data_IF_169217463375
#
_entry.id   IF_169217463375
#
_cell.length_a   1.000
_cell.length_b   1.000
_cell.length_c   1.000
_cell.angle_alpha   90.00
_cell.angle_beta   90.00
_cell.angle_gamma   90.00
#
_symmetry.space_group_name_H-M   'P 1'
#
loop_
_entity.id
_entity.type
_entity.pdbx_description
1 polymer ?
2 non-polymer ?
#
# COMPACT_ATOMS: atom_id res chain seq x y z
N UNK A 21 -6.99 18.33 -7.37
CA UNK A 21 -6.55 16.95 -7.56
C UNK A 21 -5.05 16.83 -7.35
N UNK A 22 -4.63 15.77 -6.65
CA UNK A 22 -3.23 15.58 -6.31
C UNK A 22 -2.88 14.11 -6.53
N UNK A 23 -1.90 13.81 -7.39
CA UNK A 23 -1.55 12.41 -7.64
C UNK A 23 -0.57 11.86 -6.61
N UNK A 24 -0.57 10.54 -6.51
CA UNK A 24 0.28 9.82 -5.56
C UNK A 24 0.90 8.60 -6.25
N UNK A 25 2.18 8.39 -6.03
CA UNK A 25 2.91 7.26 -6.58
C UNK A 25 3.56 6.51 -5.43
N UNK A 26 3.20 5.24 -5.26
CA UNK A 26 3.72 4.40 -4.19
C UNK A 26 4.55 3.28 -4.83
N UNK A 27 5.82 3.21 -4.45
CA UNK A 27 6.78 2.32 -5.08
C UNK A 27 7.35 1.39 -4.02
N UNK A 28 7.34 0.09 -4.30
CA UNK A 28 8.00 -0.93 -3.49
C UNK A 28 8.95 -1.71 -4.38
N UNK A 29 10.16 -1.96 -3.88
CA UNK A 29 11.15 -2.68 -4.66
C UNK A 29 12.08 -3.44 -3.72
N UNK A 30 12.64 -4.53 -4.23
CA UNK A 30 13.61 -5.33 -3.50
C UNK A 30 15.05 -4.89 -3.76
N UNK A 31 15.25 -3.93 -4.66
CA UNK A 31 16.58 -3.39 -4.89
C UNK A 31 17.02 -2.59 -3.67
N UNK A 32 18.33 -2.43 -3.54
CA UNK A 32 18.92 -1.66 -2.46
C UNK A 32 19.38 -0.31 -3.02
N UNK A 33 18.82 0.77 -2.48
CA UNK A 33 19.18 2.12 -2.86
C UNK A 33 19.94 2.80 -1.72
N UNK A 34 20.87 3.68 -2.08
CA UNK A 34 21.48 4.55 -1.09
C UNK A 34 20.51 5.70 -0.76
N UNK A 35 20.80 6.40 0.33
CA UNK A 35 19.96 7.53 0.72
C UNK A 35 19.92 8.58 -0.39
N UNK A 36 21.05 8.83 -1.05
CA UNK A 36 21.07 9.77 -2.15
C UNK A 36 20.29 9.24 -3.36
N UNK A 37 20.42 7.94 -3.64
CA UNK A 37 19.72 7.34 -4.77
C UNK A 37 18.21 7.42 -4.58
N UNK A 38 17.72 7.18 -3.36
CA UNK A 38 16.30 7.33 -3.11
C UNK A 38 15.83 8.77 -3.32
N UNK A 39 16.63 9.74 -2.86
CA UNK A 39 16.26 11.14 -3.03
C UNK A 39 16.17 11.53 -4.50
N UNK A 40 17.11 11.06 -5.33
CA UNK A 40 17.05 11.38 -6.75
C UNK A 40 15.88 10.68 -7.42
N UNK A 41 15.55 9.46 -6.98
CA UNK A 41 14.50 8.68 -7.62
C UNK A 41 13.13 9.33 -7.43
N UNK A 42 12.79 9.70 -6.20
CA UNK A 42 11.50 10.33 -5.94
C UNK A 42 11.38 11.67 -6.65
N UNK A 43 12.49 12.38 -6.81
CA UNK A 43 12.47 13.62 -7.58
C UNK A 43 12.23 13.34 -9.05
N UNK A 44 13.02 12.41 -9.63
CA UNK A 44 12.88 12.11 -11.05
C UNK A 44 11.54 11.47 -11.37
N UNK A 45 11.12 10.50 -10.56
CA UNK A 45 9.84 9.84 -10.80
C UNK A 45 8.68 10.79 -10.57
N UNK A 46 8.76 11.63 -9.54
CA UNK A 46 7.72 12.62 -9.31
C UNK A 46 7.58 13.58 -10.49
N UNK A 47 8.70 14.01 -11.06
CA UNK A 47 8.63 14.89 -12.22
C UNK A 47 8.03 14.19 -13.42
N UNK A 48 8.26 12.87 -13.55
CA UNK A 48 7.65 12.12 -14.64
C UNK A 48 6.13 12.14 -14.49
N UNK A 49 5.64 11.91 -13.27
CA UNK A 49 4.20 11.93 -13.03
C UNK A 49 3.63 13.32 -13.32
N UNK A 50 4.37 14.36 -12.93
CA UNK A 50 3.91 15.72 -13.22
C UNK A 50 3.76 15.94 -14.72
N UNK A 51 4.72 15.44 -15.50
CA UNK A 51 4.66 15.63 -16.95
C UNK A 51 3.51 14.88 -17.58
N UNK A 52 3.37 13.59 -17.24
CA UNK A 52 2.39 12.75 -17.94
C UNK A 52 0.97 13.17 -17.56
N UNK A 53 0.73 13.51 -16.30
CA UNK A 53 -0.61 13.81 -15.84
C UNK A 53 -0.99 15.26 -16.04
N UNK A 54 -0.04 16.13 -16.38
CA UNK A 54 -0.35 17.54 -16.56
C UNK A 54 -0.58 18.30 -15.27
N UNK A 55 0.01 17.82 -14.16
CA UNK A 55 -0.11 18.51 -12.88
C UNK A 55 1.24 19.13 -12.50
N UNK A 56 1.24 20.24 -11.76
CA UNK A 56 2.51 20.77 -11.24
C UNK A 56 3.11 19.82 -10.22
N UNK A 57 4.43 19.95 -10.05
CA UNK A 57 5.13 19.08 -9.11
C UNK A 57 4.66 19.33 -7.68
N UNK A 58 3.99 20.46 -7.43
CA UNK A 58 3.54 20.76 -6.07
C UNK A 58 2.51 19.75 -5.59
N UNK A 59 1.68 19.24 -6.51
CA UNK A 59 0.61 18.33 -6.16
C UNK A 59 1.03 16.86 -6.17
N UNK A 60 2.30 16.57 -6.41
CA UNK A 60 2.78 15.20 -6.60
C UNK A 60 3.32 14.66 -5.28
N UNK A 61 2.85 13.48 -4.90
CA UNK A 61 3.32 12.75 -3.73
C UNK A 61 3.98 11.46 -4.18
N UNK A 62 5.21 11.22 -3.73
CA UNK A 62 5.98 10.06 -4.15
C UNK A 62 6.45 9.31 -2.92
N UNK A 63 6.24 7.99 -2.93
CA UNK A 63 6.67 7.11 -1.84
C UNK A 63 7.52 5.99 -2.43
N UNK A 64 8.68 5.74 -1.83
CA UNK A 64 9.61 4.73 -2.31
C UNK A 64 10.10 3.91 -1.13
N UNK A 65 9.79 2.61 -1.16
CA UNK A 65 10.22 1.67 -0.12
C UNK A 65 11.14 0.64 -0.78
N UNK A 66 12.41 0.63 -0.39
CA UNK A 66 13.38 -0.30 -0.93
C UNK A 66 13.65 -1.43 0.08
N UNK A 67 14.42 -2.41 -0.36
CA UNK A 67 14.74 -3.55 0.49
C UNK A 67 13.53 -4.35 0.91
N UNK A 68 12.52 -4.45 0.05
CA UNK A 68 11.31 -5.21 0.35
C UNK A 68 11.43 -6.59 -0.28
N UNK A 69 11.02 -7.61 0.47
CA UNK A 69 11.04 -8.98 -0.05
C UNK A 69 10.00 -9.08 -1.15
N UNK A 70 10.45 -9.29 -2.38
CA UNK A 70 9.58 -9.32 -3.54
C UNK A 70 9.79 -10.63 -4.29
N UNK A 71 8.69 -11.24 -4.71
CA UNK A 71 8.73 -12.39 -5.60
C UNK A 71 7.73 -12.12 -6.70
N UNK A 72 8.21 -12.01 -7.93
CA UNK A 72 7.35 -11.74 -9.09
C UNK A 72 7.58 -12.82 -10.12
N UNK A 73 6.51 -13.52 -10.50
CA UNK A 73 6.63 -14.63 -11.43
C UNK A 73 7.49 -15.75 -10.89
N UNK A 74 7.38 -16.07 -9.60
CA UNK A 74 8.16 -17.12 -9.00
C UNK A 74 9.60 -16.76 -8.68
N UNK A 75 10.11 -15.66 -9.23
CA UNK A 75 11.49 -15.27 -9.04
C UNK A 75 11.58 -14.07 -8.11
N UNK A 76 12.65 -14.04 -7.31
CA UNK A 76 12.97 -12.91 -6.45
C UNK A 76 14.00 -11.98 -7.09
N UNK A 77 14.11 -11.99 -8.42
CA UNK A 77 14.98 -11.07 -9.13
C UNK A 77 14.51 -9.63 -8.92
N UNK A 78 15.43 -8.69 -9.15
CA UNK A 78 15.13 -7.27 -9.03
C UNK A 78 13.79 -6.94 -9.68
N UNK A 79 12.92 -6.29 -8.91
CA UNK A 79 11.58 -5.97 -9.37
C UNK A 79 11.07 -4.74 -8.62
N UNK A 80 9.97 -4.18 -9.14
CA UNK A 80 9.37 -3.01 -8.53
C UNK A 80 7.86 -3.08 -8.72
N UNK A 81 7.13 -2.72 -7.66
CA UNK A 81 5.68 -2.63 -7.68
C UNK A 81 5.29 -1.17 -7.50
N UNK A 82 4.36 -0.70 -8.31
CA UNK A 82 4.00 0.70 -8.35
C UNK A 82 2.49 0.86 -8.40
N UNK A 83 2.00 1.85 -7.67
CA UNK A 83 0.60 2.23 -7.69
C UNK A 83 0.52 3.73 -7.92
N UNK A 84 -0.33 4.14 -8.86
CA UNK A 84 -0.50 5.54 -9.21
C UNK A 84 -1.95 5.90 -8.94
N UNK A 85 -2.17 6.74 -7.92
CA UNK A 85 -3.49 7.24 -7.58
C UNK A 85 -3.62 8.69 -8.01
N UNK A 86 -4.78 9.04 -8.53
CA UNK A 86 -5.05 10.41 -8.96
C UNK A 86 -6.56 10.57 -9.05
N UNK A 87 -7.09 11.64 -8.46
CA UNK A 87 -8.52 11.89 -8.53
C UNK A 87 -8.85 12.27 -9.97
N UNK A 88 -9.21 11.29 -10.78
CA UNK A 88 -9.55 11.56 -12.17
C UNK A 88 -8.33 11.49 -13.07
N UNK A 89 -8.48 12.11 -14.24
CA UNK A 89 -7.36 12.34 -15.13
C UNK A 89 -6.60 11.11 -15.55
N UNK A 90 -7.17 9.92 -15.38
CA UNK A 90 -6.53 8.68 -15.80
C UNK A 90 -7.43 8.01 -16.83
N UNK A 91 -6.88 7.74 -18.01
CA UNK A 91 -7.62 7.18 -19.13
C UNK A 91 -6.70 6.20 -19.86
N UNK A 92 -7.30 5.42 -20.77
CA UNK A 92 -6.53 4.43 -21.50
C UNK A 92 -5.27 5.05 -22.11
N UNK A 93 -5.40 6.26 -22.66
CA UNK A 93 -4.26 6.90 -23.30
C UNK A 93 -3.18 7.27 -22.28
N UNK A 94 -3.58 8.00 -21.23
CA UNK A 94 -2.60 8.48 -20.24
C UNK A 94 -1.90 7.29 -19.56
N UNK A 95 -2.67 6.28 -19.16
CA UNK A 95 -2.08 5.15 -18.44
C UNK A 95 -0.95 4.52 -19.26
N UNK A 96 -1.10 4.48 -20.58
CA UNK A 96 -0.07 3.88 -21.43
C UNK A 96 1.18 4.74 -21.48
N UNK A 97 1.02 6.08 -21.54
CA UNK A 97 2.17 6.96 -21.56
C UNK A 97 2.86 6.97 -20.19
N UNK A 98 2.08 6.95 -19.11
CA UNK A 98 2.64 6.87 -17.77
C UNK A 98 3.37 5.55 -17.55
N UNK A 99 2.78 4.44 -18.02
CA UNK A 99 3.45 3.15 -17.91
C UNK A 99 4.81 3.19 -18.60
N UNK A 100 4.86 3.74 -19.81
CA UNK A 100 6.09 3.74 -20.58
C UNK A 100 7.14 4.66 -19.95
N UNK A 101 6.72 5.86 -19.53
CA UNK A 101 7.68 6.83 -18.99
C UNK A 101 8.20 6.38 -17.63
N UNK A 102 7.33 5.84 -16.79
CA UNK A 102 7.76 5.37 -15.47
C UNK A 102 8.67 4.15 -15.62
N UNK A 103 8.30 3.21 -16.48
CA UNK A 103 9.10 2.00 -16.65
C UNK A 103 10.50 2.34 -17.18
N UNK A 104 10.60 3.29 -18.12
CA UNK A 104 11.92 3.65 -18.66
C UNK A 104 12.86 4.16 -17.59
N UNK A 105 12.34 4.89 -16.61
CA UNK A 105 13.21 5.31 -15.52
C UNK A 105 13.86 4.10 -14.88
N UNK A 106 13.09 3.04 -14.65
CA UNK A 106 13.63 1.83 -14.04
C UNK A 106 14.56 1.09 -14.99
N UNK A 107 14.15 0.90 -16.25
CA UNK A 107 15.02 0.19 -17.19
C UNK A 107 16.34 0.94 -17.38
N UNK A 108 16.35 2.25 -17.16
CA UNK A 108 17.57 3.04 -17.20
C UNK A 108 18.36 2.98 -15.89
N UNK A 109 17.85 2.27 -14.89
CA UNK A 109 18.51 2.18 -13.58
C UNK A 109 18.61 0.72 -13.15
N UNK A 110 19.03 -0.15 -14.06
CA UNK A 110 19.37 -1.51 -13.72
C UNK A 110 18.23 -2.49 -13.66
N UNK A 111 17.00 -2.06 -13.94
CA UNK A 111 15.84 -2.93 -13.86
C UNK A 111 15.52 -3.54 -15.22
N UNK A 112 14.73 -4.59 -15.19
CA UNK A 112 14.19 -5.25 -16.37
C UNK A 112 12.73 -4.85 -16.53
N UNK A 113 12.34 -4.52 -17.76
CA UNK A 113 10.99 -4.02 -17.99
C UNK A 113 9.91 -5.02 -17.66
N UNK A 114 10.22 -6.32 -17.76
CA UNK A 114 9.25 -7.35 -17.43
C UNK A 114 9.17 -7.63 -15.93
N UNK A 115 9.96 -6.93 -15.12
CA UNK A 115 9.90 -7.04 -13.67
C UNK A 115 9.27 -5.81 -13.03
N UNK A 116 8.62 -4.96 -13.82
CA UNK A 116 8.03 -3.71 -13.36
C UNK A 116 6.51 -3.85 -13.43
N UNK A 117 5.83 -3.50 -12.35
CA UNK A 117 4.42 -3.76 -12.16
C UNK A 117 3.73 -2.47 -11.75
N UNK A 118 2.76 -2.03 -12.54
CA UNK A 118 2.11 -0.74 -12.32
C UNK A 118 0.61 -0.96 -12.23
N UNK A 119 -0.02 -0.32 -11.24
CA UNK A 119 -1.47 -0.34 -11.07
C UNK A 119 -1.94 1.11 -10.99
N UNK A 120 -3.00 1.42 -11.72
CA UNK A 120 -3.60 2.75 -11.71
C UNK A 120 -4.89 2.70 -10.94
N UNK A 121 -5.06 3.64 -10.00
CA UNK A 121 -6.19 3.63 -9.07
C UNK A 121 -6.74 5.03 -8.94
N UNK A 122 -7.67 5.43 -9.81
CA UNK A 122 -8.34 6.72 -9.66
C UNK A 122 -9.38 6.73 -8.54
N UNK A 127 -12.90 12.55 -2.20
CA UNK A 127 -12.48 11.27 -1.62
C UNK A 127 -11.00 11.35 -1.22
N UNK A 128 -10.51 12.56 -1.02
CA UNK A 128 -9.12 12.82 -0.67
C UNK A 128 -9.08 13.90 0.39
N UNK A 129 -8.07 13.83 1.25
CA UNK A 129 -7.92 14.77 2.35
C UNK A 129 -6.56 15.43 2.30
N UNK A 130 -6.53 16.71 2.71
CA UNK A 130 -5.29 17.48 2.72
C UNK A 130 -5.49 18.68 3.64
N UNK A 131 -4.52 18.90 4.54
CA UNK A 131 -4.56 20.01 5.49
C UNK A 131 -5.82 19.98 6.34
N UNK A 132 -6.28 18.78 6.70
CA UNK A 132 -7.42 18.64 7.59
C UNK A 132 -8.79 18.88 6.99
N UNK A 133 -8.92 18.84 5.67
CA UNK A 133 -10.21 19.07 5.04
C UNK A 133 -10.29 18.25 3.76
N UNK A 134 -11.51 17.91 3.36
CA UNK A 134 -11.69 17.13 2.14
C UNK A 134 -11.97 18.07 0.97
N UNK A 135 -12.14 17.49 -0.22
CA UNK A 135 -12.40 18.28 -1.42
C UNK A 135 -13.36 17.57 -2.38
N UNK B 21 -17.98 -4.88 9.60
CA UNK B 21 -17.06 -3.88 9.06
C UNK B 21 -15.79 -3.80 9.92
N UNK B 22 -14.82 -3.04 9.44
CA UNK B 22 -13.54 -2.92 10.13
C UNK B 22 -12.66 -1.90 9.43
N UNK B 23 -12.19 -0.85 10.10
CA UNK B 23 -11.33 0.12 9.43
C UNK B 23 -9.86 -0.31 9.40
N UNK B 24 -9.13 0.26 8.45
CA UNK B 24 -7.71 -0.01 8.28
C UNK B 24 -6.99 1.30 7.98
N UNK B 25 -5.88 1.55 8.67
CA UNK B 25 -5.10 2.77 8.48
C UNK B 25 -3.66 2.38 8.19
N UNK B 26 -3.17 2.78 7.01
CA UNK B 26 -1.80 2.48 6.58
C UNK B 26 -1.08 3.81 6.44
N UNK B 27 0.03 3.95 7.16
CA UNK B 27 0.75 5.21 7.27
C UNK B 27 2.17 5.01 6.77
N UNK B 28 2.62 5.88 5.89
CA UNK B 28 4.00 5.93 5.42
C UNK B 28 4.54 7.32 5.69
N UNK B 29 5.75 7.40 6.23
CA UNK B 29 6.34 8.70 6.52
C UNK B 29 7.85 8.58 6.45
N UNK B 30 8.51 9.71 6.16
CA UNK B 30 9.96 9.79 6.13
C UNK B 30 10.56 10.18 7.48
N UNK B 31 9.73 10.50 8.47
CA UNK B 31 10.25 10.78 9.80
C UNK B 31 10.80 9.50 10.43
N UNK B 32 11.69 9.68 11.40
CA UNK B 32 12.25 8.56 12.16
C UNK B 32 11.59 8.51 13.53
N UNK B 33 10.94 7.40 13.82
CA UNK B 33 10.29 7.18 15.10
C UNK B 33 11.06 6.15 15.92
N UNK B 34 11.05 6.34 17.23
CA UNK B 34 11.56 5.31 18.13
C UNK B 34 10.54 4.18 18.25
N UNK B 35 11.00 3.03 18.74
CA UNK B 35 10.09 1.91 18.92
C UNK B 35 8.96 2.27 19.87
N UNK B 36 9.28 3.04 20.91
CA UNK B 36 8.23 3.51 21.82
C UNK B 36 7.31 4.51 21.13
N UNK B 37 7.89 5.43 20.35
CA UNK B 37 7.07 6.43 19.66
C UNK B 37 6.11 5.78 18.68
N UNK B 38 6.58 4.75 17.97
CA UNK B 38 5.70 4.03 17.05
C UNK B 38 4.53 3.38 17.80
N UNK B 39 4.82 2.76 18.94
CA UNK B 39 3.77 2.14 19.73
C UNK B 39 2.74 3.16 20.19
N UNK B 40 3.20 4.34 20.63
CA UNK B 40 2.27 5.36 21.05
C UNK B 40 1.45 5.88 19.87
N UNK B 41 2.08 6.00 18.70
CA UNK B 41 1.40 6.57 17.55
C UNK B 41 0.25 5.68 17.08
N UNK B 42 0.50 4.38 16.94
CA UNK B 42 -0.55 3.48 16.47
C UNK B 42 -1.70 3.41 17.46
N UNK B 43 -1.41 3.53 18.76
CA UNK B 43 -2.47 3.58 19.76
C UNK B 43 -3.28 4.85 19.62
N UNK B 44 -2.60 6.00 19.60
CA UNK B 44 -3.30 7.28 19.52
C UNK B 44 -4.02 7.43 18.18
N UNK B 45 -3.34 7.11 17.08
CA UNK B 45 -3.98 7.21 15.77
C UNK B 45 -5.10 6.18 15.62
N UNK B 46 -4.89 4.97 16.16
CA UNK B 46 -5.96 3.98 16.14
C UNK B 46 -7.19 4.43 16.90
N UNK B 47 -6.98 5.02 18.08
CA UNK B 47 -8.11 5.50 18.87
C UNK B 47 -8.85 6.64 18.19
N UNK B 48 -8.13 7.51 17.47
CA UNK B 48 -8.78 8.58 16.73
C UNK B 48 -9.69 8.00 15.65
N UNK B 49 -9.22 7.00 14.92
CA UNK B 49 -10.03 6.38 13.87
C UNK B 49 -11.27 5.74 14.46
N UNK B 50 -11.12 5.04 15.59
CA UNK B 50 -12.27 4.41 16.22
C UNK B 50 -13.32 5.46 16.61
N UNK B 51 -12.87 6.59 17.16
CA UNK B 51 -13.81 7.61 17.62
C UNK B 51 -14.56 8.25 16.45
N UNK B 52 -13.83 8.63 15.41
CA UNK B 52 -14.44 9.39 14.32
C UNK B 52 -15.42 8.52 13.53
N UNK B 53 -15.09 7.25 13.34
CA UNK B 53 -15.90 6.37 12.50
C UNK B 53 -17.07 5.74 13.26
N UNK B 54 -17.11 5.84 14.59
CA UNK B 54 -18.20 5.25 15.32
C UNK B 54 -18.16 3.75 15.42
N UNK B 55 -16.99 3.15 15.27
CA UNK B 55 -16.77 1.72 15.42
C UNK B 55 -15.93 1.46 16.67
N UNK B 56 -16.05 0.27 17.26
CA UNK B 56 -15.21 -0.04 18.42
C UNK B 56 -13.74 -0.11 18.04
N UNK B 57 -12.89 0.12 19.05
CA UNK B 57 -11.45 0.06 18.84
C UNK B 57 -10.99 -1.34 18.47
N UNK B 58 -11.83 -2.35 18.71
CA UNK B 58 -11.44 -3.73 18.42
C UNK B 58 -11.23 -3.97 16.93
N UNK B 59 -12.01 -3.32 16.07
CA UNK B 59 -11.96 -3.57 14.64
C UNK B 59 -10.97 -2.68 13.90
N UNK B 60 -10.18 -1.88 14.59
CA UNK B 60 -9.29 -0.91 13.94
C UNK B 60 -7.91 -1.53 13.77
N UNK B 61 -7.39 -1.45 12.54
CA UNK B 61 -6.06 -1.93 12.18
C UNK B 61 -5.20 -0.73 11.78
N UNK B 62 -4.02 -0.62 12.37
CA UNK B 62 -3.13 0.50 12.12
C UNK B 62 -1.75 -0.04 11.77
N UNK B 63 -1.18 0.47 10.68
CA UNK B 63 0.15 0.11 10.22
C UNK B 63 0.95 1.39 10.05
N UNK B 64 2.18 1.40 10.56
CA UNK B 64 3.03 2.59 10.54
C UNK B 64 4.41 2.19 10.04
N UNK B 65 4.81 2.76 8.90
CA UNK B 65 6.12 2.52 8.31
C UNK B 65 6.87 3.85 8.29
N UNK B 66 7.97 3.91 9.01
CA UNK B 66 8.81 5.11 9.07
C UNK B 66 10.04 4.91 8.21
N UNK B 67 10.80 5.99 8.05
CA UNK B 67 12.01 5.92 7.24
C UNK B 67 11.76 5.56 5.79
N UNK B 68 10.63 5.99 5.25
CA UNK B 68 10.29 5.76 3.84
C UNK B 68 10.65 7.02 3.06
N UNK B 69 11.28 6.84 1.91
CA UNK B 69 11.66 7.98 1.07
C UNK B 69 10.38 8.63 0.56
N UNK B 70 10.13 9.87 0.98
CA UNK B 70 8.92 10.59 0.61
C UNK B 70 9.33 11.93 0.01
N UNK B 71 8.69 12.29 -1.09
CA UNK B 71 8.81 13.61 -1.69
C UNK B 71 7.40 14.09 -2.01
N UNK B 72 6.98 15.17 -1.37
CA UNK B 72 5.65 15.74 -1.56
C UNK B 72 5.81 17.19 -1.97
N UNK B 73 5.24 17.54 -3.12
CA UNK B 73 5.42 18.89 -3.64
C UNK B 73 6.86 19.22 -3.97
N UNK B 74 7.59 18.26 -4.51
CA UNK B 74 8.98 18.45 -4.87
C UNK B 74 9.96 18.42 -3.72
N UNK B 75 9.50 18.52 -2.48
CA UNK B 75 10.36 18.58 -1.31
C UNK B 75 10.32 17.26 -0.55
N UNK B 76 11.47 16.87 0.01
CA UNK B 76 11.54 15.69 0.87
C UNK B 76 11.50 16.04 2.35
N UNK B 77 10.94 17.20 2.70
CA UNK B 77 10.78 17.54 4.09
C UNK B 77 9.80 16.56 4.76
N UNK B 78 9.85 16.51 6.08
CA UNK B 78 8.97 15.64 6.84
C UNK B 78 7.56 15.67 6.28
N UNK B 79 7.03 14.47 5.99
CA UNK B 79 5.71 14.34 5.39
C UNK B 79 5.15 12.97 5.78
N UNK B 80 3.85 12.80 5.55
CA UNK B 80 3.20 11.54 5.87
C UNK B 80 2.12 11.25 4.83
N UNK B 81 2.02 9.97 4.45
CA UNK B 81 1.01 9.48 3.53
C UNK B 81 0.11 8.50 4.27
N UNK B 82 -1.20 8.64 4.11
CA UNK B 82 -2.16 7.86 4.86
C UNK B 82 -3.25 7.34 3.94
N UNK B 83 -3.66 6.10 4.18
CA UNK B 83 -4.79 5.49 3.49
C UNK B 83 -5.72 4.91 4.55
N UNK B 84 -7.01 5.25 4.46
CA UNK B 84 -8.02 4.79 5.41
C UNK B 84 -9.07 4.04 4.62
N UNK B 85 -9.12 2.72 4.81
CA UNK B 85 -10.07 1.85 4.14
C UNK B 85 -11.18 1.45 5.10
N UNK B 86 -12.41 1.39 4.59
CA UNK B 86 -13.56 1.06 5.42
C UNK B 86 -14.70 0.56 4.56
N UNK B 87 -15.33 -0.52 5.00
CA UNK B 87 -16.46 -1.10 4.29
C UNK B 87 -17.63 -0.11 4.36
N UNK B 88 -17.92 0.55 3.24
CA UNK B 88 -18.99 1.52 3.14
C UNK B 88 -18.58 2.97 3.33
N UNK B 91 -17.94 9.13 4.51
CA UNK B 91 -19.04 10.06 4.28
C UNK B 91 -18.59 11.51 4.49
N UNK B 92 -19.37 12.45 3.97
CA UNK B 92 -19.02 13.87 4.07
C UNK B 92 -18.75 14.28 5.51
N UNK B 93 -19.55 13.78 6.45
CA UNK B 93 -19.37 14.16 7.85
C UNK B 93 -18.05 13.61 8.38
N UNK B 94 -17.86 12.30 8.28
CA UNK B 94 -16.63 11.68 8.80
C UNK B 94 -15.41 12.22 8.07
N UNK B 95 -15.49 12.31 6.74
CA UNK B 95 -14.32 12.73 5.96
C UNK B 95 -13.75 14.05 6.47
N UNK B 96 -14.63 14.97 6.88
CA UNK B 96 -14.15 16.24 7.43
C UNK B 96 -13.55 16.04 8.81
N UNK B 97 -14.20 15.23 9.65
CA UNK B 97 -13.71 14.97 11.00
C UNK B 97 -12.46 14.10 10.98
N UNK B 98 -12.44 13.06 10.14
CA UNK B 98 -11.27 12.19 10.07
C UNK B 98 -10.05 12.94 9.54
N UNK B 99 -10.25 13.71 8.47
CA UNK B 99 -9.14 14.50 7.93
C UNK B 99 -8.57 15.44 8.99
N UNK B 100 -9.45 16.12 9.72
CA UNK B 100 -9.00 17.11 10.69
C UNK B 100 -8.36 16.44 11.91
N UNK B 101 -9.00 15.38 12.43
CA UNK B 101 -8.51 14.77 13.66
C UNK B 101 -7.19 14.05 13.43
N UNK B 102 -7.06 13.34 12.32
CA UNK B 102 -5.80 12.65 12.04
C UNK B 102 -4.67 13.64 11.81
N UNK B 103 -4.92 14.70 11.04
CA UNK B 103 -3.89 15.68 10.79
C UNK B 103 -3.43 16.35 12.08
N UNK B 104 -4.37 16.65 12.98
CA UNK B 104 -4.00 17.36 14.20
C UNK B 104 -3.00 16.56 15.02
N UNK B 105 -3.13 15.23 15.02
CA UNK B 105 -2.15 14.40 15.70
C UNK B 105 -0.74 14.65 15.17
N UNK B 106 -0.60 14.72 13.84
CA UNK B 106 0.71 14.93 13.23
C UNK B 106 1.22 16.34 13.50
N UNK B 107 0.36 17.35 13.31
CA UNK B 107 0.78 18.72 13.61
C UNK B 107 1.17 18.90 15.07
N UNK B 108 0.64 18.06 15.95
CA UNK B 108 1.06 18.05 17.35
C UNK B 108 2.33 17.24 17.58
N UNK B 109 2.88 16.59 16.55
CA UNK B 109 4.06 15.75 16.68
C UNK B 109 5.10 16.10 15.62
N UNK B 110 5.32 17.40 15.42
CA UNK B 110 6.40 17.88 14.59
C UNK B 110 6.12 17.94 13.11
N UNK B 111 4.92 17.58 12.66
CA UNK B 111 4.62 17.58 11.25
C UNK B 111 3.97 18.89 10.82
N UNK B 112 3.96 19.12 9.51
CA UNK B 112 3.29 20.26 8.91
C UNK B 112 1.97 19.79 8.31
N UNK B 113 0.90 20.55 8.57
CA UNK B 113 -0.43 20.12 8.15
C UNK B 113 -0.59 20.03 6.65
N UNK B 114 0.15 20.84 5.90
CA UNK B 114 0.12 20.80 4.45
C UNK B 114 1.04 19.72 3.87
N UNK B 115 1.73 18.97 4.73
CA UNK B 115 2.56 17.84 4.32
C UNK B 115 1.91 16.51 4.67
N UNK B 116 0.62 16.55 5.02
CA UNK B 116 -0.13 15.38 5.45
C UNK B 116 -1.11 15.03 4.34
N UNK B 117 -1.12 13.76 3.94
CA UNK B 117 -1.81 13.29 2.76
C UNK B 117 -2.65 12.09 3.14
N UNK B 118 -3.96 12.20 2.94
CA UNK B 118 -4.92 11.21 3.41
C UNK B 118 -5.73 10.69 2.23
N UNK B 119 -5.92 9.37 2.20
CA UNK B 119 -6.70 8.72 1.15
C UNK B 119 -7.84 7.96 1.81
N UNK B 120 -9.05 8.15 1.29
CA UNK B 120 -10.23 7.44 1.74
C UNK B 120 -10.59 6.42 0.67
N UNK B 121 -10.79 5.17 1.08
CA UNK B 121 -11.03 4.07 0.13
C UNK B 121 -12.13 3.17 0.67
N UNK B 122 -13.39 3.49 0.38
CA UNK B 122 -14.47 2.58 0.76
C UNK B 122 -14.52 1.35 -0.12
N UNK B 123 -14.71 0.20 0.51
CA UNK B 123 -14.78 -1.08 -0.17
C UNK B 123 -16.12 -1.73 0.08
N UNK B 124 -16.38 -2.81 -0.66
CA UNK B 124 -17.63 -3.55 -0.53
C UNK B 124 -17.48 -4.68 0.47
N UNK B 125 -18.62 -5.21 0.91
CA UNK B 125 -18.62 -6.31 1.86
C UNK B 125 -17.94 -7.55 1.29
N UNK B 126 -18.11 -7.80 -0.01
CA UNK B 126 -17.49 -8.94 -0.66
C UNK B 126 -16.00 -8.75 -0.92
N UNK B 127 -15.51 -7.51 -0.83
CA UNK B 127 -14.12 -7.20 -1.09
C UNK B 127 -13.31 -6.99 0.19
N UNK B 128 -13.76 -7.59 1.29
CA UNK B 128 -13.08 -7.46 2.58
C UNK B 128 -13.02 -8.83 3.24
N UNK B 129 -11.89 -9.11 3.89
CA UNK B 129 -11.68 -10.38 4.53
C UNK B 129 -11.16 -10.24 5.95
N UNK B 130 -11.58 -11.19 6.79
CA UNK B 130 -11.07 -11.26 8.16
C UNK B 130 -11.38 -12.64 8.73
N UNK B 131 -10.39 -13.24 9.39
CA UNK B 131 -10.53 -14.57 9.96
C UNK B 131 -10.91 -15.59 8.89
N UNK B 132 -10.37 -15.41 7.69
CA UNK B 132 -10.59 -16.34 6.61
C UNK B 132 -11.94 -16.27 5.95
N UNK B 133 -12.68 -15.17 6.12
CA UNK B 133 -14.01 -15.06 5.55
C UNK B 133 -14.28 -13.61 5.17
N UNK B 134 -15.16 -13.44 4.17
CA UNK B 134 -15.58 -12.14 3.66
C UNK B 134 -16.89 -11.73 4.33
N UNK B 135 -17.54 -10.71 3.76
CA UNK B 135 -18.79 -10.20 4.31
C UNK B 135 -19.82 -10.16 3.17
N UNK C 21 -3.67 -9.93 -17.19
CA UNK C 21 -4.24 -10.70 -16.09
C UNK C 21 -3.14 -11.17 -15.16
N UNK C 22 -2.96 -10.43 -14.06
CA UNK C 22 -1.87 -10.71 -13.13
C UNK C 22 -2.24 -10.24 -11.72
N UNK C 23 -2.27 -11.13 -10.73
CA UNK C 23 -2.60 -10.72 -9.37
C UNK C 23 -1.38 -10.20 -8.60
N UNK C 24 -1.68 -9.43 -7.55
CA UNK C 24 -0.67 -8.83 -6.70
C UNK C 24 -1.07 -8.98 -5.24
N UNK C 25 -0.10 -9.37 -4.41
CA UNK C 25 -0.33 -9.55 -2.97
C UNK C 25 0.70 -8.71 -2.21
N UNK C 26 0.20 -7.80 -1.36
CA UNK C 26 1.05 -6.92 -0.57
C UNK C 26 0.82 -7.24 0.90
N UNK C 27 1.89 -7.61 1.59
CA UNK C 27 1.83 -8.10 2.96
C UNK C 27 2.66 -7.19 3.86
N UNK C 28 2.07 -6.74 4.96
CA UNK C 28 2.76 -5.98 5.99
C UNK C 28 2.59 -6.71 7.31
N UNK C 29 3.67 -6.84 8.07
CA UNK C 29 3.62 -7.53 9.36
C UNK C 29 4.69 -6.96 10.29
N UNK C 30 4.43 -7.05 11.58
CA UNK C 30 5.38 -6.62 12.59
C UNK C 30 6.32 -7.72 13.05
N UNK C 31 6.13 -8.95 12.58
CA UNK C 31 7.04 -10.04 12.90
C UNK C 31 8.39 -9.81 12.22
N UNK C 32 9.42 -10.45 12.77
CA UNK C 32 10.77 -10.41 12.21
C UNK C 32 11.06 -11.74 11.53
N UNK C 33 11.32 -11.70 10.23
CA UNK C 33 11.68 -12.86 9.45
C UNK C 33 13.15 -12.76 9.03
N UNK C 34 13.80 -13.91 8.92
CA UNK C 34 15.12 -13.95 8.32
C UNK C 34 15.00 -13.83 6.81
N UNK C 35 16.12 -13.55 6.15
CA UNK C 35 16.11 -13.43 4.69
C UNK C 35 15.65 -14.73 4.05
N UNK C 36 16.07 -15.86 4.61
CA UNK C 36 15.60 -17.14 4.08
C UNK C 36 14.11 -17.33 4.32
N UNK C 37 13.63 -16.92 5.50
CA UNK C 37 12.21 -17.06 5.81
C UNK C 37 11.35 -16.19 4.90
N UNK C 38 11.81 -14.96 4.62
CA UNK C 38 11.06 -14.08 3.71
C UNK C 38 10.96 -14.69 2.32
N UNK C 39 12.05 -15.28 1.83
CA UNK C 39 12.01 -15.93 0.53
C UNK C 39 11.02 -17.09 0.52
N UNK C 40 10.99 -17.86 1.61
CA UNK C 40 10.05 -18.98 1.71
C UNK C 40 8.61 -18.47 1.78
N UNK C 41 8.39 -17.35 2.47
CA UNK C 41 7.03 -16.85 2.66
C UNK C 41 6.42 -16.39 1.34
N UNK C 42 7.18 -15.59 0.56
CA UNK C 42 6.65 -15.11 -0.70
C UNK C 42 6.40 -16.24 -1.68
N UNK C 43 7.22 -17.29 -1.63
CA UNK C 43 7.02 -18.45 -2.49
C UNK C 43 5.75 -19.21 -2.09
N UNK C 44 5.61 -19.53 -0.81
CA UNK C 44 4.45 -20.29 -0.37
C UNK C 44 3.18 -19.47 -0.52
N UNK C 45 3.22 -18.20 -0.10
CA UNK C 45 2.03 -17.36 -0.23
C UNK C 45 1.69 -17.09 -1.69
N UNK C 46 2.70 -16.91 -2.54
CA UNK C 46 2.43 -16.75 -3.96
C UNK C 46 1.74 -17.95 -4.58
N UNK C 47 2.20 -19.16 -4.22
CA UNK C 47 1.57 -20.37 -4.73
C UNK C 47 0.14 -20.52 -4.23
N UNK C 48 -0.14 -20.07 -3.00
CA UNK C 48 -1.51 -20.11 -2.49
C UNK C 48 -2.41 -19.23 -3.34
N UNK C 49 -1.95 -18.03 -3.67
CA UNK C 49 -2.72 -17.12 -4.51
C UNK C 49 -2.92 -17.71 -5.90
N UNK C 50 -1.87 -18.33 -6.45
CA UNK C 50 -1.98 -18.93 -7.78
C UNK C 50 -3.08 -20.00 -7.80
N UNK C 51 -3.13 -20.84 -6.76
CA UNK C 51 -4.12 -21.91 -6.73
C UNK C 51 -5.53 -21.34 -6.61
N UNK C 52 -5.73 -20.37 -5.70
CA UNK C 52 -7.08 -19.88 -5.43
C UNK C 52 -7.61 -19.09 -6.61
N UNK C 53 -6.74 -18.33 -7.27
CA UNK C 53 -7.18 -17.48 -8.37
C UNK C 53 -7.20 -18.19 -9.71
N UNK C 54 -6.61 -19.38 -9.82
CA UNK C 54 -6.59 -20.09 -11.08
C UNK C 54 -5.61 -19.56 -12.10
N UNK C 55 -4.54 -18.89 -11.65
CA UNK C 55 -3.52 -18.37 -12.54
C UNK C 55 -2.21 -19.15 -12.37
N UNK C 56 -1.37 -19.23 -13.40
CA UNK C 56 -0.03 -19.78 -13.23
C UNK C 56 0.80 -18.88 -12.33
N UNK C 57 1.84 -19.47 -11.72
CA UNK C 57 2.68 -18.70 -10.81
C UNK C 57 3.42 -17.58 -11.53
N UNK C 58 3.48 -17.61 -12.86
CA UNK C 58 4.21 -16.59 -13.59
C UNK C 58 3.58 -15.21 -13.43
N UNK C 59 2.26 -15.15 -13.29
CA UNK C 59 1.55 -13.87 -13.25
C UNK C 59 1.41 -13.31 -11.83
N UNK C 60 1.99 -13.97 -10.82
CA UNK C 60 1.76 -13.63 -9.43
C UNK C 60 2.87 -12.72 -8.92
N UNK C 61 2.48 -11.61 -8.31
CA UNK C 61 3.38 -10.65 -7.68
C UNK C 61 3.11 -10.66 -6.18
N UNK C 62 4.17 -10.85 -5.38
CA UNK C 62 4.05 -10.94 -3.93
C UNK C 62 5.05 -9.96 -3.31
N UNK C 63 4.57 -9.17 -2.35
CA UNK C 63 5.38 -8.20 -1.62
C UNK C 63 5.24 -8.48 -0.13
N UNK C 64 6.38 -8.52 0.57
CA UNK C 64 6.41 -8.86 1.99
C UNK C 64 7.28 -7.85 2.72
N UNK C 65 6.68 -7.10 3.63
CA UNK C 65 7.39 -6.11 4.44
C UNK C 65 7.26 -6.52 5.90
N UNK C 66 8.38 -6.85 6.53
CA UNK C 66 8.40 -7.26 7.92
C UNK C 66 8.89 -6.11 8.80
N UNK C 67 8.75 -6.30 10.11
CA UNK C 67 9.20 -5.29 11.06
C UNK C 67 8.52 -3.95 10.95
N UNK C 68 7.25 -3.91 10.55
CA UNK C 68 6.47 -2.68 10.47
C UNK C 68 5.65 -2.56 11.74
N UNK C 69 5.55 -1.34 12.28
CA UNK C 69 4.77 -1.11 13.49
C UNK C 69 3.29 -1.36 13.18
N UNK C 70 2.72 -2.38 13.82
CA UNK C 70 1.34 -2.77 13.60
C UNK C 70 0.62 -2.79 14.95
N UNK C 71 -0.59 -2.23 14.98
CA UNK C 71 -1.47 -2.33 16.13
C UNK C 71 -2.85 -2.72 15.61
N UNK C 72 -3.33 -3.90 16.03
CA UNK C 72 -4.64 -4.40 15.63
C UNK C 72 -5.41 -4.75 16.89
N UNK C 73 -6.60 -4.16 17.05
CA UNK C 73 -7.38 -4.36 18.25
C UNK C 73 -6.71 -3.85 19.51
N UNK C 74 -6.06 -2.69 19.41
CA UNK C 74 -5.40 -2.07 20.54
C UNK C 74 -4.07 -2.69 20.93
N UNK C 75 -3.76 -3.89 20.46
CA UNK C 75 -2.55 -4.59 20.84
C UNK C 75 -1.56 -4.60 19.68
N UNK C 76 -0.28 -4.50 20.00
CA UNK C 76 0.79 -4.60 19.02
C UNK C 76 1.35 -6.02 18.94
N UNK C 77 0.54 -7.01 19.33
CA UNK C 77 0.92 -8.41 19.20
C UNK C 77 1.08 -8.78 17.73
N UNK C 78 1.80 -9.88 17.49
CA UNK C 78 2.06 -10.39 16.16
C UNK C 78 0.81 -10.33 15.29
N UNK C 79 0.91 -9.67 14.14
CA UNK C 79 -0.22 -9.47 13.25
C UNK C 79 0.29 -9.26 11.83
N UNK C 80 -0.63 -9.32 10.86
CA UNK C 80 -0.29 -9.13 9.46
C UNK C 80 -1.45 -8.47 8.75
N UNK C 81 -1.12 -7.55 7.82
CA UNK C 81 -2.09 -6.87 6.96
C UNK C 81 -1.82 -7.26 5.51
N UNK C 82 -2.88 -7.58 4.77
CA UNK C 82 -2.75 -8.10 3.41
C UNK C 82 -3.72 -7.43 2.46
N UNK C 83 -3.26 -7.14 1.25
CA UNK C 83 -4.09 -6.62 0.16
C UNK C 83 -3.86 -7.44 -1.10
N UNK C 84 -4.94 -7.85 -1.76
CA UNK C 84 -4.86 -8.67 -2.96
C UNK C 84 -5.51 -7.94 -4.14
N UNK C 85 -4.68 -7.53 -5.10
CA UNK C 85 -5.14 -6.89 -6.33
C UNK C 85 -5.01 -7.86 -7.49
N UNK C 86 -5.98 -7.85 -8.40
CA UNK C 86 -5.95 -8.76 -9.53
C UNK C 86 -6.83 -8.22 -10.65
N UNK C 87 -6.33 -8.25 -11.88
CA UNK C 87 -7.08 -7.77 -13.03
C UNK C 87 -8.23 -8.75 -13.26
N UNK C 88 -9.38 -8.49 -12.67
CA UNK C 88 -10.51 -9.37 -12.85
C UNK C 88 -10.46 -10.50 -11.84
N UNK C 89 -11.14 -11.60 -12.22
CA UNK C 89 -11.00 -12.86 -11.52
C UNK C 89 -11.18 -12.81 -10.02
N UNK C 90 -11.74 -11.73 -9.50
CA UNK C 90 -12.00 -11.56 -8.09
C UNK C 90 -13.51 -11.47 -7.89
N UNK C 91 -14.08 -12.43 -7.17
CA UNK C 91 -15.52 -12.52 -7.00
C UNK C 91 -15.80 -12.89 -5.55
N UNK C 92 -17.08 -12.75 -5.17
CA UNK C 92 -17.48 -13.07 -3.81
C UNK C 92 -17.02 -14.46 -3.42
N UNK C 93 -17.15 -15.42 -4.33
CA UNK C 93 -16.78 -16.81 -4.03
C UNK C 93 -15.28 -16.95 -3.83
N UNK C 94 -14.48 -16.51 -4.80
CA UNK C 94 -13.04 -16.71 -4.73
C UNK C 94 -12.46 -16.05 -3.49
N UNK C 95 -12.89 -14.81 -3.20
CA UNK C 95 -12.34 -14.09 -2.06
C UNK C 95 -12.50 -14.88 -0.77
N UNK C 96 -13.58 -15.66 -0.64
CA UNK C 96 -13.80 -16.41 0.59
C UNK C 96 -12.79 -17.55 0.75
N UNK C 97 -12.49 -18.26 -0.34
CA UNK C 97 -11.48 -19.32 -0.24
C UNK C 97 -10.09 -18.73 -0.11
N UNK C 98 -9.81 -17.62 -0.80
CA UNK C 98 -8.51 -16.97 -0.65
C UNK C 98 -8.29 -16.51 0.78
N UNK C 99 -9.32 -15.94 1.40
CA UNK C 99 -9.20 -15.53 2.80
C UNK C 99 -8.77 -16.69 3.67
N UNK C 100 -9.40 -17.86 3.49
CA UNK C 100 -9.12 -19.00 4.34
C UNK C 100 -7.74 -19.59 4.06
N UNK C 101 -7.36 -19.71 2.79
CA UNK C 101 -6.10 -20.35 2.45
C UNK C 101 -4.91 -19.51 2.87
N UNK C 102 -4.98 -18.19 2.68
CA UNK C 102 -3.88 -17.33 3.08
C UNK C 102 -3.70 -17.32 4.60
N UNK C 103 -4.81 -17.28 5.34
CA UNK C 103 -4.73 -17.29 6.80
C UNK C 103 -4.06 -18.56 7.30
N UNK C 104 -4.34 -19.70 6.66
CA UNK C 104 -3.78 -20.96 7.14
C UNK C 104 -2.25 -20.92 7.13
N UNK C 105 -1.66 -20.29 6.12
CA UNK C 105 -0.20 -20.17 6.08
C UNK C 105 0.30 -19.45 7.31
N UNK C 106 -0.35 -18.35 7.70
CA UNK C 106 0.10 -17.60 8.86
C UNK C 106 -0.10 -18.40 10.14
N UNK C 107 -1.29 -18.98 10.32
CA UNK C 107 -1.54 -19.77 11.53
C UNK C 107 -0.59 -20.95 11.62
N UNK C 108 -0.08 -21.44 10.49
CA UNK C 108 0.91 -22.49 10.47
C UNK C 108 2.34 -21.98 10.62
N UNK C 109 2.54 -20.67 10.73
CA UNK C 109 3.87 -20.08 10.83
C UNK C 109 3.92 -19.07 11.98
N UNK C 110 3.39 -19.48 13.13
CA UNK C 110 3.54 -18.73 14.36
C UNK C 110 2.57 -17.59 14.58
N UNK C 111 1.64 -17.36 13.66
CA UNK C 111 0.67 -16.30 13.79
C UNK C 111 -0.64 -16.85 14.36
N UNK C 112 -1.47 -15.95 14.85
CA UNK C 112 -2.81 -16.27 15.31
C UNK C 112 -3.82 -15.81 14.26
N UNK C 113 -4.81 -16.66 13.98
CA UNK C 113 -5.74 -16.40 12.90
C UNK C 113 -6.56 -15.14 13.07
N UNK C 114 -6.75 -14.69 14.31
CA UNK C 114 -7.50 -13.47 14.56
C UNK C 114 -6.66 -12.21 14.39
N UNK C 115 -5.40 -12.34 14.00
CA UNK C 115 -4.54 -11.18 13.77
C UNK C 115 -4.28 -10.93 12.29
N UNK C 116 -5.05 -11.55 11.40
CA UNK C 116 -4.81 -11.49 9.96
C UNK C 116 -5.94 -10.70 9.29
N UNK C 117 -5.54 -9.77 8.42
CA UNK C 117 -6.44 -8.77 7.84
C UNK C 117 -6.23 -8.75 6.32
N UNK C 118 -7.31 -8.99 5.56
CA UNK C 118 -7.21 -9.14 4.11
C UNK C 118 -8.16 -8.15 3.43
N UNK C 119 -7.67 -7.50 2.36
CA UNK C 119 -8.46 -6.59 1.55
C UNK C 119 -8.35 -7.03 0.09
N UNK C 120 -9.48 -7.11 -0.60
CA UNK C 120 -9.54 -7.50 -2.01
C UNK C 120 -9.84 -6.29 -2.89
N UNK C 121 -9.05 -6.12 -3.95
CA UNK C 121 -9.16 -4.95 -4.82
C UNK C 121 -8.99 -5.31 -6.28
N UNK C 122 -10.07 -5.67 -6.98
CA UNK C 122 -9.96 -5.90 -8.43
C UNK C 122 -9.83 -4.61 -9.21
N UNK C 123 -9.19 -4.69 -10.37
CA UNK C 123 -8.96 -3.55 -11.24
C UNK C 123 -9.11 -3.98 -12.69
N UNK C 124 -8.99 -3.01 -13.60
CA UNK C 124 -9.22 -3.21 -15.02
C UNK C 124 -7.91 -3.35 -15.79
N UNK C 125 -8.03 -3.68 -17.08
CA UNK C 125 -6.86 -3.83 -17.92
C UNK C 125 -6.26 -2.49 -18.30
N UNK C 126 -7.10 -1.48 -18.52
CA UNK C 126 -6.59 -0.15 -18.84
C UNK C 126 -5.88 0.46 -17.64
N UNK C 127 -6.25 0.05 -16.42
CA UNK C 127 -5.67 0.54 -15.20
C UNK C 127 -4.49 -0.30 -14.72
N UNK C 128 -3.82 -1.01 -15.62
CA UNK C 128 -2.72 -1.88 -15.24
C UNK C 128 -1.58 -1.71 -16.24
N UNK C 129 -0.35 -1.76 -15.74
CA UNK C 129 0.81 -1.56 -16.57
C UNK C 129 1.83 -2.67 -16.39
N UNK C 130 2.51 -3.00 -17.48
CA UNK C 130 3.53 -4.04 -17.47
C UNK C 130 4.39 -3.91 -18.71
N UNK C 131 5.71 -3.95 -18.52
CA UNK C 131 6.67 -3.82 -19.62
C UNK C 131 6.44 -2.51 -20.40
N UNK C 132 6.08 -1.46 -19.68
CA UNK C 132 5.88 -0.16 -20.29
C UNK C 132 4.61 -0.06 -21.10
N UNK C 133 3.66 -0.96 -20.88
CA UNK C 133 2.42 -0.98 -21.65
C UNK C 133 1.30 -1.49 -20.76
N UNK C 134 0.08 -1.10 -21.11
CA UNK C 134 -1.10 -1.52 -20.38
C UNK C 134 -1.71 -2.74 -21.06
N UNK C 135 -2.94 -3.09 -20.69
CA UNK C 135 -3.61 -4.26 -21.24
C UNK C 135 -4.98 -3.86 -21.77
X LIG D 1 23.82 5.27 2.49
X LIG E 1 1.04 -0.08 0.53
X LIG F 1 4.36 16.38 -23.07
X LIG G 1 14.79 2.62 19.79
X LIG H 1 19.17 -12.93 8.43
#
# INVERSE_FOLDING_TARGET
>A
MAHHHHHHMGTLEAQTQGPGSMPALVIKTNAKFTEEEKSKATEELGNIVSKVLGKPISYVMVTLEDGVAVRFGGSDEKAAFMSLMSIGGLNRAVNKRASAALTKWFTDHGFQGDRIYIVFNPKSAEDWGFNGDTFA
>B
MAHHHHHHMGTLEAQTQGPGSMPALVIKTNAKFTEEEKSKATEELGNIVSKVLGKPISYVMVTLEDGVAVRFGGSDEKAAFMSLMSIGGLNRAVNKRASAALTKWFTDHGFQGDRIYIVFNPKSAEDWGFNGDTFA
>C
MAHHHHHHMGTLEAQTQGPGSMPALVIKTNAKFTEEEKSKATEELGNIVSKVLGKPISYVMVTLEDGVAVRFGGSDEKAAFMSLMSIGGLNRAVNKRASAALTKWFTDHGFQGDRIYIVFNPKSAEDWGFNGDTFA
>D hetero
1 CL CL
>E hetero
1 CL CL
>F hetero
1 CL CL
>G hetero
1 CL CL
>H hetero
1 CL CL
#
